data_IF_825570573552
#
_entry.id   IF_825570573552
#
_cell.length_a   1.000
_cell.length_b   1.000
_cell.length_c   1.000
_cell.angle_alpha   90.00
_cell.angle_beta   90.00
_cell.angle_gamma   90.00
#
_symmetry.space_group_name_H-M   'P 1'
#
loop_
_entity.id
_entity.type
_entity.pdbx_description
1 polymer ?
#
# COMPACT_ATOMS: atom_id res chain seq x y z
N UNK A 1 -84.58 8.15 55.56
CA UNK A 1 -83.92 9.56 56.15
C UNK A 1 -83.39 9.65 55.12
N UNK A 2 -82.65 10.77 54.02
CA UNK A 2 -82.72 12.08 53.87
C UNK A 2 -81.20 11.83 52.96
N UNK A 3 -80.94 12.78 53.47
CA UNK A 3 -81.40 14.03 51.97
C UNK A 3 -80.86 14.35 50.38
N UNK A 4 -81.43 14.80 49.74
CA UNK A 4 -81.49 15.36 48.22
C UNK A 4 -80.33 16.55 47.85
N UNK A 5 -79.82 16.22 48.08
CA UNK A 5 -78.71 17.97 47.32
C UNK A 5 -78.55 17.75 45.73
N UNK A 6 -79.42 19.05 45.17
CA UNK A 6 -79.21 19.21 43.91
C UNK A 6 -78.50 20.30 43.96
N UNK A 7 -77.31 19.98 43.30
CA UNK A 7 -76.37 20.68 42.28
C UNK A 7 -76.69 20.96 40.53
N UNK A 8 -76.72 22.32 41.02
CA UNK A 8 -77.26 23.52 39.48
C UNK A 8 -76.05 23.43 38.74
N UNK A 9 -76.23 22.67 37.22
CA UNK A 9 -74.96 22.87 36.35
C UNK A 9 -74.98 24.10 35.89
N UNK A 10 -74.45 25.00 36.22
CA UNK A 10 -73.88 26.50 35.70
C UNK A 10 -73.14 26.07 34.35
N UNK A 11 -73.68 26.40 33.02
CA UNK A 11 -73.55 26.61 31.31
C UNK A 11 -72.23 27.64 31.49
N UNK A 12 -71.24 27.61 31.01
CA UNK A 12 -70.31 28.57 30.67
C UNK A 12 -70.26 28.53 29.56
N UNK A 13 -70.54 29.93 28.76
CA UNK A 13 -70.07 29.54 27.19
C UNK A 13 -68.94 30.59 26.88
N UNK A 14 -67.92 29.74 26.47
CA UNK A 14 -67.21 30.62 25.72
C UNK A 14 -65.68 29.85 25.40
N UNK A 15 -65.50 28.82 24.60
CA UNK A 15 -64.72 28.45 23.97
C UNK A 15 -63.97 28.82 22.88
N UNK A 16 -63.92 29.81 22.83
CA UNK A 16 -62.96 30.56 21.34
C UNK A 16 -62.09 29.58 20.98
N UNK A 17 -62.54 29.24 19.69
CA UNK A 17 -61.78 28.58 18.59
C UNK A 17 -60.18 29.07 18.42
N UNK A 18 -59.32 28.45 18.82
CA UNK A 18 -57.65 28.75 18.76
C UNK A 18 -57.97 28.55 16.92
N UNK A 19 -58.34 29.95 16.02
CA UNK A 19 -57.75 29.66 14.71
C UNK A 19 -56.23 29.26 14.69
N UNK A 20 -56.28 28.13 14.39
CA UNK A 20 -54.59 27.80 14.01
C UNK A 20 -54.48 28.63 12.93
N UNK A 21 -53.67 29.94 13.11
CA UNK A 21 -52.96 30.52 12.09
C UNK A 21 -52.00 29.68 10.86
N UNK A 22 -52.60 29.37 9.87
CA UNK A 22 -51.88 28.70 8.96
C UNK A 22 -50.71 29.47 8.58
N UNK A 23 -49.96 29.10 9.32
CA UNK A 23 -48.18 30.01 8.59
C UNK A 23 -48.08 29.61 7.48
N UNK A 24 -48.56 30.89 6.00
CA UNK A 24 -48.38 30.97 5.00
C UNK A 24 -46.71 30.32 4.28
N UNK A 25 -45.95 29.77 4.11
CA UNK A 25 -44.94 29.87 3.98
C UNK A 25 -44.15 30.80 3.45
N UNK A 26 -43.05 31.51 3.69
CA UNK A 26 -42.60 32.40 3.36
C UNK A 26 -41.33 32.33 1.92
N UNK A 27 -42.64 32.51 1.30
CA UNK A 27 -42.69 32.77 -0.59
C UNK A 27 -41.31 32.98 -0.51
N UNK A 28 -40.10 32.35 -1.38
CA UNK A 28 -38.99 32.90 -1.38
C UNK A 28 -39.15 34.05 -2.22
N UNK A 29 -38.15 35.17 -2.19
CA UNK A 29 -38.38 36.26 -2.86
C UNK A 29 -37.80 35.91 -4.30
N UNK A 30 -38.07 36.40 -5.44
CA UNK A 30 -37.42 35.84 -6.62
C UNK A 30 -35.73 36.71 -6.40
N UNK A 31 -35.59 37.75 -5.72
CA UNK A 31 -34.02 37.97 -5.66
C UNK A 31 -33.13 36.86 -4.39
N UNK A 32 -33.95 36.75 -3.59
CA UNK A 32 -33.57 35.92 -2.34
C UNK A 32 -33.29 34.27 -3.39
N UNK A 33 -33.89 33.72 -4.12
CA UNK A 33 -33.91 32.96 -5.03
C UNK A 33 -33.13 32.72 -6.02
N UNK A 34 -33.02 33.84 -7.11
CA UNK A 34 -31.37 34.27 -7.73
C UNK A 34 -29.68 34.42 -7.21
N UNK A 35 -30.39 35.16 -5.87
CA UNK A 35 -29.10 35.04 -4.84
C UNK A 35 -28.80 33.84 -4.94
N UNK A 36 -29.60 32.98 -3.72
CA UNK A 36 -29.17 31.44 -3.36
C UNK A 36 -28.78 30.64 -4.81
N UNK A 37 -29.26 30.78 -6.17
CA UNK A 37 -28.77 29.56 -6.94
C UNK A 37 -27.48 29.70 -7.71
N UNK A 38 -27.18 31.83 -7.60
CA UNK A 38 -25.48 32.22 -7.44
C UNK A 38 -25.11 31.77 -6.94
N UNK A 39 -25.37 31.75 -5.31
CA UNK A 39 -24.21 31.34 -4.26
C UNK A 39 -23.93 29.61 -4.21
N UNK A 40 -24.75 28.96 -4.63
CA UNK A 40 -24.91 27.58 -4.76
C UNK A 40 -24.13 27.35 -5.92
N UNK A 41 -23.98 27.98 -7.29
CA UNK A 41 -22.95 28.00 -8.57
C UNK A 41 -21.69 28.22 -7.94
N UNK A 42 -21.18 29.29 -7.23
CA UNK A 42 -19.79 29.31 -6.79
C UNK A 42 -19.86 28.25 -5.79
N UNK A 43 -20.07 28.06 -5.33
CA UNK A 43 -19.75 27.00 -4.30
C UNK A 43 -19.70 25.74 -5.10
N UNK A 44 -20.86 25.33 -5.79
CA UNK A 44 -20.15 24.60 -6.68
C UNK A 44 -18.88 24.22 -7.20
N UNK A 45 -18.69 25.62 -8.35
CA UNK A 45 -17.55 25.64 -8.57
C UNK A 45 -16.38 25.91 -8.15
N UNK A 46 -16.61 26.28 -6.49
CA UNK A 46 -15.43 26.32 -6.07
C UNK A 46 -15.31 24.66 -5.91
N UNK A 47 -15.34 23.93 -5.22
CA UNK A 47 -15.44 22.93 -4.61
C UNK A 47 -15.63 21.79 -5.86
N UNK A 48 -15.93 22.02 -7.33
CA UNK A 48 -15.36 21.12 -8.50
C UNK A 48 -13.53 21.70 -8.52
N UNK A 49 -13.34 22.86 -8.91
CA UNK A 49 -12.04 23.22 -8.51
C UNK A 49 -11.30 23.12 -7.86
N UNK A 50 -11.41 22.83 -6.30
CA UNK A 50 -10.49 22.01 -5.37
C UNK A 50 -10.33 20.74 -5.41
N UNK A 51 -11.56 19.93 -6.16
CA UNK A 51 -11.57 18.53 -6.45
C UNK A 51 -10.63 18.39 -7.58
N UNK A 52 -10.84 18.96 -8.90
CA UNK A 52 -9.72 18.78 -9.84
C UNK A 52 -8.34 18.96 -9.17
N UNK A 53 -7.74 20.09 -8.97
CA UNK A 53 -6.74 20.64 -8.22
C UNK A 53 -6.56 19.65 -7.76
N UNK A 54 -7.13 18.85 -6.76
CA UNK A 54 -6.19 17.80 -6.02
C UNK A 54 -6.73 16.60 -6.74
N UNK A 55 -7.25 16.13 -7.63
CA UNK A 55 -7.16 14.57 -8.80
C UNK A 55 -5.92 14.98 -9.49
N UNK A 56 -5.89 16.46 -9.66
CA UNK A 56 -4.23 16.92 -10.61
C UNK A 56 -2.94 16.65 -9.64
N UNK A 57 -2.99 17.30 -8.28
CA UNK A 57 -1.97 16.52 -7.74
C UNK A 57 -1.47 15.51 -7.34
N UNK A 58 -2.85 14.50 -7.29
CA UNK A 58 -2.73 12.93 -7.07
C UNK A 58 -1.72 12.13 -8.25
N UNK A 59 -2.08 13.08 -9.38
CA UNK A 59 -1.61 12.55 -10.69
C UNK A 59 -0.38 12.73 -10.98
N UNK A 60 0.51 13.72 -9.87
CA UNK A 60 1.87 14.04 -10.18
C UNK A 60 2.29 13.57 -8.61
N UNK A 61 2.90 12.31 -8.77
CA UNK A 61 3.51 11.68 -7.48
C UNK A 61 4.72 12.99 -7.31
N UNK A 62 4.43 12.88 -6.19
CA UNK A 62 6.37 13.58 -5.33
C UNK A 62 6.96 12.63 -5.84
N UNK A 63 8.12 13.21 -6.11
CA UNK A 63 8.97 12.38 -6.25
C UNK A 63 9.24 11.75 -5.60
N UNK A 64 9.04 10.12 -4.69
CA UNK A 64 9.68 9.54 -3.52
C UNK A 64 11.13 9.71 -3.85
N UNK A 65 11.75 9.29 -2.75
CA UNK A 65 13.20 9.13 -2.48
C UNK A 65 13.06 7.78 -2.96
N UNK A 66 13.56 7.42 -3.71
CA UNK A 66 13.77 5.82 -4.23
C UNK A 66 14.88 5.59 -3.69
N UNK A 67 15.20 4.54 -2.90
CA UNK A 67 16.31 3.86 -2.34
C UNK A 67 17.50 3.79 -3.53
N UNK A 68 18.68 4.27 -3.39
CA UNK A 68 19.47 3.97 -4.50
C UNK A 68 19.89 2.63 -5.05
N UNK A 69 19.94 2.41 -6.15
CA UNK A 69 19.69 1.37 -6.91
C UNK A 69 20.97 0.69 -7.33
N UNK A 70 22.22 1.28 -6.60
CA UNK A 70 23.33 0.37 -6.46
C UNK A 70 23.72 0.99 -5.07
N UNK A 71 24.21 -0.51 -4.06
CA UNK A 71 24.77 0.19 -2.79
C UNK A 71 26.06 -1.15 -2.18
N UNK A 72 26.92 -1.03 -1.63
CA UNK A 72 28.07 -1.83 -1.30
C UNK A 72 27.58 -2.63 -0.09
N UNK A 73 27.64 -3.96 0.15
CA UNK A 73 27.03 -4.96 0.77
C UNK A 73 28.38 -5.19 1.90
N UNK A 74 29.70 -4.84 1.75
CA UNK A 74 30.60 -5.36 2.70
C UNK A 74 31.41 -6.39 1.88
N UNK A 75 32.86 -6.35 2.26
CA UNK A 75 33.55 -7.50 1.59
C UNK A 75 33.04 -9.10 1.53
N UNK A 76 33.24 -9.73 0.49
CA UNK A 76 32.80 -10.71 0.68
C UNK A 76 33.41 -12.00 1.70
N UNK A 77 34.16 -12.00 2.31
CA UNK A 77 34.32 -12.49 4.07
C UNK A 77 33.84 -12.69 4.97
N UNK A 78 32.72 -11.21 4.73
CA UNK A 78 31.86 -11.09 5.56
C UNK A 78 30.78 -11.88 5.58
N UNK A 79 30.69 -12.38 4.98
CA UNK A 79 29.33 -13.26 4.55
C UNK A 79 29.35 -15.16 4.66
N UNK A 80 28.63 -15.39 5.45
CA UNK A 80 29.16 -16.70 5.91
C UNK A 80 28.82 -18.08 5.10
N UNK A 81 29.96 -19.18 4.52
CA UNK A 81 29.41 -19.96 3.99
C UNK A 81 28.08 -20.45 3.80
N UNK A 82 27.09 -21.09 2.87
CA UNK A 82 26.01 -21.96 3.12
C UNK A 82 24.52 -20.89 4.12
N UNK A 83 25.09 -20.08 3.92
CA UNK A 83 23.68 -19.38 4.97
C UNK A 83 23.25 -17.81 3.67
N UNK A 84 22.01 -17.49 4.35
CA UNK A 84 21.44 -16.14 3.72
C UNK A 84 21.42 -14.84 4.28
N UNK A 85 21.90 -14.03 3.79
CA UNK A 85 22.11 -12.83 4.84
C UNK A 85 20.91 -11.96 4.32
N UNK A 86 19.94 -11.78 5.76
CA UNK A 86 18.85 -10.66 5.19
C UNK A 86 18.59 -9.37 5.70
N UNK A 87 20.00 -9.07 6.46
CA UNK A 87 20.66 -7.49 6.90
C UNK A 87 20.27 -6.66 5.60
N UNK A 88 20.02 -6.98 4.58
CA UNK A 88 19.92 -5.60 3.51
C UNK A 88 18.25 -5.93 2.98
N UNK A 89 17.31 -6.79 3.22
CA UNK A 89 16.14 -7.54 2.94
C UNK A 89 14.91 -6.18 3.25
N UNK A 90 14.97 -5.13 4.41
CA UNK A 90 14.31 -4.30 4.85
C UNK A 90 14.64 -2.82 3.92
N UNK A 91 16.17 -2.45 4.16
CA UNK A 91 16.67 -1.74 3.20
C UNK A 91 16.40 -1.42 1.43
N UNK A 92 16.63 -2.11 1.08
CA UNK A 92 16.95 -2.97 -0.62
C UNK A 92 16.46 -3.74 -1.13
N UNK A 93 15.69 -4.38 -0.44
CA UNK A 93 14.84 -5.81 -0.59
C UNK A 93 15.31 -6.92 -1.44
N UNK A 94 16.76 -7.14 -1.10
CA UNK A 94 17.47 -8.52 -1.73
C UNK A 94 17.79 -9.53 -0.12
N UNK A 95 18.15 -10.47 -0.75
CA UNK A 95 19.18 -11.69 -0.03
C UNK A 95 20.38 -11.64 -0.59
N UNK A 96 21.44 -11.66 0.16
CA UNK A 96 22.97 -12.32 -0.41
C UNK A 96 23.21 -13.40 0.33
N UNK A 97 23.49 -14.54 -0.76
CA UNK A 97 23.35 -15.48 -0.30
C UNK A 97 25.08 -16.30 -0.86
N UNK A 98 25.81 -16.84 -0.12
CA UNK A 98 26.73 -17.20 0.00
C UNK A 98 27.13 -18.66 -0.13
N UNK A 99 27.57 -19.28 -1.03
CA UNK A 99 27.67 -20.77 -1.10
C UNK A 99 29.40 -21.15 -0.97
N UNK A 100 29.84 -22.09 -1.44
CA UNK A 100 30.90 -22.79 -1.33
C UNK A 100 31.72 -21.59 -2.87
N UNK A 101 31.18 -21.85 -3.65
CA UNK A 101 31.75 -21.36 -5.32
C UNK A 101 31.25 -20.10 -5.55
N UNK A 102 29.79 -19.61 -4.93
CA UNK A 102 29.90 -18.27 -5.65
C UNK A 102 29.23 -17.44 -4.40
N UNK A 103 29.08 -16.32 -4.94
CA UNK A 103 28.19 -14.96 -4.06
C UNK A 103 27.22 -14.79 -5.11
N UNK A 104 25.77 -14.60 -4.54
CA UNK A 104 24.80 -14.03 -5.03
C UNK A 104 23.72 -13.04 -4.95
N UNK A 105 22.98 -12.45 -5.11
CA UNK A 105 22.08 -11.79 -4.81
C UNK A 105 20.93 -11.88 -5.78
N UNK A 106 19.60 -12.57 -4.32
CA UNK A 106 18.56 -12.72 -4.95
C UNK A 106 17.82 -11.16 -4.75
N UNK A 107 16.86 -11.43 -5.60
CA UNK A 107 15.62 -10.11 -5.15
C UNK A 107 14.51 -10.72 -4.33
N UNK A 108 14.52 -9.89 -3.40
CA UNK A 108 13.10 -10.63 -2.22
C UNK A 108 11.53 -9.94 -2.65
N UNK A 109 11.47 -10.66 -3.85
CA UNK A 109 10.24 -10.41 -4.84
C UNK A 109 9.69 -11.62 -5.25
N UNK A 110 8.54 -12.19 -4.60
CA UNK A 110 8.19 -13.52 -4.90
C UNK A 110 7.68 -13.24 -6.34
N UNK A 111 7.78 -14.35 -7.26
CA UNK A 111 7.50 -14.21 -8.93
C UNK A 111 6.03 -14.87 -9.02
N UNK A 112 5.58 -14.77 -7.87
CA UNK A 112 3.90 -14.90 -7.89
C UNK A 112 3.52 -13.52 -8.17
N UNK A 113 3.07 -13.04 -7.45
CA UNK A 113 2.21 -11.34 -7.17
C UNK A 113 3.10 -10.84 -6.10
N UNK A 114 4.72 -10.42 -5.91
CA UNK A 114 5.52 -9.88 -5.61
C UNK A 114 5.48 -9.39 -4.12
N UNK A 115 4.77 -10.10 -3.45
CA UNK A 115 4.85 -10.40 -1.88
C UNK A 115 6.74 -10.51 -1.76
N UNK A 116 7.13 -10.09 -0.49
CA UNK A 116 8.55 -10.32 0.25
C UNK A 116 8.53 -11.70 0.59
N UNK A 117 9.16 -12.68 0.32
CA UNK A 117 9.55 -13.99 0.94
C UNK A 117 10.20 -13.83 2.20
N UNK A 118 9.93 -14.80 3.05
CA UNK A 118 10.56 -14.88 4.13
C UNK A 118 12.05 -15.94 4.31
N UNK A 119 13.08 -16.33 4.69
CA UNK A 119 14.37 -16.98 4.51
C UNK A 119 13.85 -17.61 6.04
N UNK A 120 13.67 -18.45 5.82
CA UNK A 120 13.39 -20.09 7.32
C UNK A 120 14.89 -20.89 7.08
N UNK A 121 15.36 -20.28 8.34
CA UNK A 121 16.90 -20.96 8.76
C UNK A 121 16.73 -22.77 8.86
N UNK A 122 15.56 -22.42 10.00
CA UNK A 122 15.55 -23.92 9.84
C UNK A 122 14.99 -25.16 8.87
N UNK A 123 14.42 -24.83 7.75
CA UNK A 123 13.79 -25.25 6.83
C UNK A 123 14.47 -25.26 5.37
N UNK A 124 15.90 -24.73 5.53
CA UNK A 124 16.58 -24.19 4.34
C UNK A 124 15.63 -23.83 3.46
N UNK A 125 15.24 -22.92 3.31
CA UNK A 125 14.18 -22.26 2.08
C UNK A 125 13.36 -21.16 2.41
N UNK A 126 13.68 -20.79 1.47
CA UNK A 126 12.69 -19.47 1.00
C UNK A 126 10.98 -19.50 1.22
N UNK A 127 10.43 -19.00 1.97
CA UNK A 127 8.75 -18.76 2.26
C UNK A 127 8.31 -17.48 1.88
N UNK A 128 7.27 -17.53 0.94
CA UNK A 128 6.38 -16.58 0.81
C UNK A 128 5.22 -16.39 1.72
N UNK A 129 4.49 -15.49 2.72
CA UNK A 129 3.79 -15.94 3.34
C UNK A 129 2.41 -15.93 2.97
N UNK A 130 2.40 -14.80 1.45
CA UNK A 130 1.07 -14.80 0.92
C UNK A 130 0.27 -16.36 0.26
N UNK A 131 0.84 -16.64 -0.55
CA UNK A 131 0.18 -17.73 -0.89
C UNK A 131 1.07 -19.39 -1.01
N UNK A 132 2.38 -19.26 -0.48
CA UNK A 132 2.86 -20.56 0.10
C UNK A 132 3.48 -20.82 -0.63
N UNK A 133 4.08 -20.19 -1.51
CA UNK A 133 6.00 -19.99 -2.79
C UNK A 133 6.34 -20.20 -1.97
N UNK A 134 7.69 -21.79 -2.02
CA UNK A 134 8.54 -21.86 -1.36
C UNK A 134 10.01 -21.97 -2.26
N UNK A 135 10.87 -21.86 -2.11
CA UNK A 135 12.03 -21.16 -3.36
C UNK A 135 13.44 -22.11 -1.88
N UNK A 136 13.98 -22.80 -2.82
CA UNK A 136 15.96 -23.24 -2.20
C UNK A 136 16.03 -22.48 -1.96
N UNK A 137 17.79 -22.15 -1.49
CA UNK A 137 18.40 -21.30 -1.05
C UNK A 137 19.14 -20.41 -2.49
N UNK A 138 18.50 -21.18 -3.34
CA UNK A 138 19.62 -21.15 -4.91
C UNK A 138 18.39 -19.37 -5.80
N UNK A 139 17.27 -19.81 -4.93
CA UNK A 139 16.33 -19.25 -5.32
C UNK A 139 15.72 -19.68 -6.70
N UNK A 140 15.23 -21.04 -6.55
CA UNK A 140 14.81 -22.19 -7.42
C UNK A 140 13.50 -22.67 -6.74
N UNK A 141 12.67 -21.96 -7.60
CA UNK A 141 10.87 -22.10 -6.80
C UNK A 141 10.74 -24.10 -6.67
N UNK A 142 10.29 -24.64 -5.88
CA UNK A 142 9.87 -25.86 -6.46
C UNK A 142 8.55 -26.26 -5.54
N UNK A 143 7.65 -25.31 -4.74
CA UNK A 143 6.31 -25.40 -4.34
C UNK A 143 5.55 -24.05 -4.13
N UNK A 144 3.95 -24.24 -4.13
CA UNK A 144 3.54 -23.02 -4.87
C UNK A 144 3.25 -22.56 -5.76
N UNK A 145 2.53 -21.27 -5.87
CA UNK A 145 1.88 -20.73 -7.25
C UNK A 145 3.01 -20.08 -8.04
N UNK A 146 4.22 -19.77 -7.61
CA UNK A 146 5.29 -19.04 -8.05
C UNK A 146 5.57 -19.42 -9.42
N UNK A 147 5.45 -18.85 -10.42
CA UNK A 147 5.90 -19.73 -11.83
C UNK A 147 6.99 -20.04 -12.13
N UNK A 148 8.37 -19.08 -11.51
CA UNK A 148 9.76 -18.74 -11.87
C UNK A 148 10.34 -18.84 -10.64
N UNK A 149 11.59 -19.21 -10.70
CA UNK A 149 12.53 -19.05 -9.82
C UNK A 149 13.07 -17.24 -9.37
N UNK A 150 13.41 -17.22 -8.14
CA UNK A 150 13.71 -15.86 -7.77
C UNK A 150 14.44 -15.05 -8.90
N UNK A 151 14.71 -13.69 -9.31
CA UNK A 151 15.49 -13.03 -9.39
C UNK A 151 16.50 -12.54 -9.16
N UNK A 152 17.82 -12.59 -10.19
CA UNK A 152 19.41 -12.53 -9.11
C UNK A 152 19.53 -10.84 -9.61
N UNK A 153 20.23 -10.28 -8.78
CA UNK A 153 20.26 -8.98 -9.28
C UNK A 153 21.88 -8.60 -9.89
N UNK A 154 22.37 -7.74 -10.75
CA UNK A 154 23.73 -7.52 -10.98
C UNK A 154 24.64 -7.77 -9.91
N UNK A 155 25.70 -8.25 -9.25
CA UNK A 155 26.88 -8.24 -8.50
C UNK A 155 28.31 -8.21 -8.81
N UNK A 156 29.18 -7.46 -8.67
CA UNK A 156 30.63 -7.86 -9.21
C UNK A 156 30.94 -7.12 -7.83
N UNK A 157 32.54 -7.26 -7.91
CA UNK A 157 33.43 -6.52 -6.84
C UNK A 157 33.93 -5.30 -7.17
N UNK A 158 33.96 -4.37 -6.42
CA UNK A 158 34.29 -3.04 -6.55
C UNK A 158 35.77 -2.88 -6.23
N UNK A 159 36.48 -1.77 -6.88
CA UNK A 159 37.79 -1.71 -6.77
C UNK A 159 38.28 -1.76 -5.24
N UNK A 160 37.58 -1.26 -4.43
CA UNK A 160 37.75 -1.50 -2.80
C UNK A 160 37.66 -3.09 -2.45
N UNK A 161 37.51 -3.47 -3.14
CA UNK A 161 37.12 -4.91 -2.58
C UNK A 161 35.93 -5.19 -2.04
N UNK A 162 34.94 -4.83 -2.34
CA UNK A 162 33.53 -4.76 -1.67
C UNK A 162 32.36 -5.57 -2.25
N UNK A 163 31.67 -6.41 -1.69
CA UNK A 163 30.37 -6.58 -3.12
C UNK A 163 29.61 -5.74 -3.42
N UNK A 164 29.79 -5.13 -4.63
CA UNK A 164 28.88 -3.65 -4.99
C UNK A 164 27.49 -4.78 -5.62
N UNK A 165 26.53 -4.42 -5.24
CA UNK A 165 24.85 -4.51 -5.83
C UNK A 165 24.56 -3.71 -6.34
N UNK A 166 24.34 -4.24 -8.18
CA UNK A 166 23.56 -3.34 -8.59
C UNK A 166 22.25 -3.56 -9.03
N UNK A 167 20.73 -2.89 -8.78
CA UNK A 167 19.46 -3.59 -9.35
C UNK A 167 19.01 -2.92 -10.32
N UNK A 168 19.38 -2.51 -11.04
CA UNK A 168 18.88 -1.80 -12.96
C UNK A 168 18.71 -3.07 -13.35
N UNK A 169 20.26 -3.95 -13.31
CA UNK A 169 20.28 -5.38 -13.93
C UNK A 169 19.75 -6.52 -13.01
N UNK A 170 19.18 -7.03 -14.09
CA UNK A 170 18.17 -8.46 -13.81
C UNK A 170 18.21 -9.76 -14.29
N UNK A 171 18.75 -10.72 -13.69
CA UNK A 171 19.38 -12.01 -14.67
C UNK A 171 18.14 -13.19 -14.01
N UNK A 172 17.48 -13.64 -14.87
CA UNK A 172 16.18 -14.94 -15.34
C UNK A 172 17.20 -15.91 -15.37
N UNK A 173 17.00 -16.93 -14.51
CA UNK A 173 17.50 -18.60 -14.62
C UNK A 173 16.41 -19.28 -15.94
N UNK A 174 15.53 -19.00 -15.90
CA UNK A 174 14.31 -19.12 -17.41
C UNK A 174 15.15 -18.88 -18.35
N UNK A 175 15.46 -17.85 -18.80
CA UNK A 175 16.72 -17.23 -20.05
C UNK A 175 17.70 -17.64 -19.82
N UNK A 176 18.59 -18.92 -19.14
CA UNK A 176 19.65 -18.51 -19.22
C UNK A 176 20.66 -17.79 -18.30
N UNK A 177 20.65 -16.78 -18.09
CA UNK A 177 20.86 -15.06 -17.89
C UNK A 177 22.07 -15.73 -16.25
N UNK A 178 21.60 -16.67 -15.74
CA UNK A 178 22.48 -16.92 -14.38
C UNK A 178 23.83 -17.39 -14.25
N UNK A 179 23.96 -17.69 -15.90
CA UNK A 179 25.42 -18.17 -16.05
C UNK A 179 26.32 -16.85 -16.29
N UNK A 180 25.99 -15.64 -16.92
CA UNK A 180 25.87 -14.27 -16.87
C UNK A 180 27.72 -14.24 -15.78
N UNK A 181 28.88 -14.02 -15.94
CA UNK A 181 29.85 -14.02 -14.63
C UNK A 181 29.21 -12.34 -14.03
N UNK A 182 28.53 -11.56 -14.43
CA UNK A 182 28.21 -10.28 -13.36
C UNK A 182 26.73 -10.71 -12.78
N UNK A 183 26.13 -12.14 -12.48
CA UNK A 183 25.04 -12.62 -11.46
C UNK A 183 25.74 -13.34 -10.47
N UNK A 184 27.00 -13.27 -10.12
CA UNK A 184 27.29 -13.45 -9.15
C UNK A 184 29.04 -13.34 -9.10
N UNK A 185 29.52 -13.50 -8.10
CA UNK A 185 31.05 -13.06 -7.90
C UNK A 185 31.59 -14.44 -7.18
N UNK A 186 32.56 -15.15 -8.15
CA UNK A 186 33.20 -16.43 -7.63
C UNK A 186 33.75 -16.39 -6.21
N UNK A 187 33.35 -17.36 -5.04
CA UNK A 187 34.18 -17.07 -3.83
C UNK A 187 35.30 -17.81 -3.78
#
# INVERSE_FOLDING_TARGET
MADAAKAEATIQPGAQGSQAAVQHGTGVSRRGFISWIGTAWVSFTGAMGVASLSTLRYLFPNVLFEPPQTFKAGPPNEFIVGTVDNRFKESYGVFIVRNEEEIYVLKAVCTHLGCTPNWLEAEFKFKCPCHGSDFYISGINFEGPAPRPLERYRVVLADDGQVLVDKTKVYRQEKGEWADPESFIAA
#
